data_IF_351065813760
#
_entry.id   IF_351065813760
#
_cell.length_a   1.000
_cell.length_b   1.000
_cell.length_c   1.000
_cell.angle_alpha   90.00
_cell.angle_beta   90.00
_cell.angle_gamma   90.00
#
_symmetry.space_group_name_H-M   'P 1'
#
loop_
_entity.id
_entity.type
_entity.pdbx_description
1 polymer ?
#
# COMPACT_ATOMS: atom_id res chain seq x y z
N UNK A 1 -30.57 -47.64 1.24
CA UNK A 1 -31.28 -47.10 2.00
C UNK A 1 -31.04 -45.49 2.91
N UNK A 2 -30.89 -44.51 2.00
CA UNK A 2 -30.40 -43.40 2.19
C UNK A 2 -31.10 -42.45 1.60
N UNK A 3 -31.66 -42.51 0.52
CA UNK A 3 -32.62 -41.46 -0.09
C UNK A 3 -33.70 -41.26 0.51
N UNK A 4 -34.48 -42.06 0.84
CA UNK A 4 -36.03 -41.85 1.85
C UNK A 4 -35.69 -41.16 3.41
N UNK A 5 -34.42 -41.29 3.91
CA UNK A 5 -34.03 -40.63 4.88
C UNK A 5 -34.04 -38.69 5.09
N UNK A 6 -33.29 -38.39 3.59
CA UNK A 6 -32.94 -37.22 3.40
C UNK A 6 -34.51 -36.47 3.02
N UNK A 7 -35.23 -36.96 2.60
CA UNK A 7 -35.93 -36.43 2.06
C UNK A 7 -37.14 -36.49 3.17
N UNK A 8 -37.29 -37.07 3.79
CA UNK A 8 -37.84 -36.90 5.55
C UNK A 8 -37.23 -36.05 6.76
N UNK A 9 -36.52 -35.75 6.10
CA UNK A 9 -35.35 -34.33 7.31
C UNK A 9 -35.86 -33.05 6.56
N UNK A 10 -35.96 -33.06 5.62
CA UNK A 10 -36.22 -31.82 4.62
C UNK A 10 -37.38 -31.45 4.75
N UNK A 11 -38.55 -32.49 5.11
CA UNK A 11 -40.01 -32.26 5.23
C UNK A 11 -40.10 -31.77 6.75
N UNK A 12 -39.16 -32.71 7.87
CA UNK A 12 -39.45 -31.88 8.58
C UNK A 12 -38.68 -30.31 9.28
N UNK A 13 -37.90 -29.79 8.71
CA UNK A 13 -37.31 -28.74 8.25
C UNK A 13 -38.44 -27.61 8.02
N UNK A 14 -39.15 -28.48 6.94
CA UNK A 14 -40.13 -27.36 6.66
C UNK A 14 -41.29 -27.18 7.20
N UNK A 15 -41.78 -28.39 8.35
CA UNK A 15 -42.96 -28.06 9.01
C UNK A 15 -42.37 -27.44 9.62
N UNK A 16 -41.19 -27.27 10.56
CA UNK A 16 -41.03 -26.52 11.48
C UNK A 16 -40.57 -24.79 11.46
N UNK A 17 -40.47 -24.60 9.98
CA UNK A 17 -40.36 -23.07 9.48
C UNK A 17 -41.75 -22.54 9.40
N UNK A 18 -42.48 -23.32 9.04
CA UNK A 18 -44.16 -23.14 8.98
C UNK A 18 -44.76 -22.95 10.59
N UNK A 19 -44.01 -23.73 11.54
CA UNK A 19 -44.71 -23.45 12.91
C UNK A 19 -44.10 -22.15 12.99
N UNK A 20 -42.90 -21.94 13.15
CA UNK A 20 -42.36 -20.56 13.35
C UNK A 20 -43.15 -19.57 12.91
N UNK A 21 -43.53 -19.47 11.84
CA UNK A 21 -44.06 -18.93 11.12
C UNK A 21 -45.03 -17.85 11.47
N UNK A 22 -46.07 -19.66 12.47
CA UNK A 22 -47.49 -19.04 12.76
C UNK A 22 -47.48 -18.41 14.45
N UNK A 23 -46.45 -19.05 15.06
CA UNK A 23 -46.01 -18.58 16.41
C UNK A 23 -45.32 -16.92 16.11
N UNK A 24 -45.06 -15.96 14.95
CA UNK A 24 -44.73 -14.99 15.21
C UNK A 24 -45.95 -14.19 14.86
N UNK A 25 -46.54 -14.68 14.25
CA UNK A 25 -48.48 -14.32 13.57
C UNK A 25 -49.11 -14.21 14.92
N UNK A 26 -49.02 -15.22 15.71
CA UNK A 26 -49.55 -14.98 17.00
C UNK A 26 -48.98 -13.89 18.31
N UNK A 27 -47.77 -13.37 18.07
CA UNK A 27 -47.03 -12.64 19.12
C UNK A 27 -47.33 -11.21 18.47
N UNK A 28 -47.77 -11.00 17.09
CA UNK A 28 -48.53 -9.95 16.36
C UNK A 28 -49.15 -9.71 16.78
N UNK A 29 -50.22 -10.72 16.74
CA UNK A 29 -51.85 -10.27 17.13
C UNK A 29 -51.82 -10.08 18.56
N UNK A 30 -50.58 -10.67 19.38
CA UNK A 30 -51.32 -10.05 20.57
C UNK A 30 -50.94 -8.76 21.46
N UNK A 31 -49.66 -8.31 20.06
CA UNK A 31 -48.97 -6.72 21.02
C UNK A 31 -50.20 -5.92 20.66
N UNK A 32 -51.52 -6.21 20.05
CA UNK A 32 -52.53 -5.04 19.45
C UNK A 32 -53.65 -5.21 20.66
N UNK A 33 -53.61 -6.01 21.57
CA UNK A 33 -54.70 -5.94 22.70
C UNK A 33 -54.46 -5.13 24.21
N UNK A 34 -52.96 -4.83 24.38
CA UNK A 34 -52.33 -4.06 25.58
C UNK A 34 -52.11 -2.42 25.15
N UNK A 35 -52.81 -1.55 25.05
CA UNK A 35 -52.43 0.29 25.39
C UNK A 35 -52.93 1.18 24.32
N UNK A 36 -53.99 1.41 24.85
CA UNK A 36 -54.78 2.64 23.95
C UNK A 36 -55.57 4.09 25.23
N UNK A 37 -54.60 3.56 26.74
CA UNK A 37 -54.90 4.36 27.48
C UNK A 37 -54.08 4.97 28.35
N UNK A 38 -52.54 4.29 27.02
CA UNK A 38 -51.24 4.99 28.28
C UNK A 38 -50.53 6.19 27.23
N UNK A 39 -50.88 6.17 26.07
CA UNK A 39 -50.47 7.03 24.79
C UNK A 39 -50.39 8.30 25.23
N UNK A 40 -51.78 8.72 25.39
CA UNK A 40 -51.80 10.21 25.29
C UNK A 40 -50.98 11.36 26.72
N UNK A 41 -50.81 10.25 27.84
CA UNK A 41 -49.64 10.87 29.04
C UNK A 41 -48.51 10.67 29.00
N UNK A 42 -48.31 9.52 28.21
CA UNK A 42 -46.58 9.15 27.72
C UNK A 42 -46.56 10.44 26.58
N UNK A 43 -47.16 10.73 25.61
CA UNK A 43 -46.60 11.59 24.60
C UNK A 43 -46.98 12.97 25.12
N UNK A 44 -47.25 13.28 26.41
CA UNK A 44 -47.18 15.08 26.98
C UNK A 44 -46.30 14.32 28.24
N UNK A 45 -45.72 13.38 28.69
CA UNK A 45 -44.79 13.39 29.29
C UNK A 45 -43.19 13.40 28.30
N UNK A 46 -43.39 13.01 27.27
CA UNK A 46 -42.20 13.24 26.01
C UNK A 46 -42.06 14.23 25.64
N UNK A 47 -43.14 14.99 25.44
CA UNK A 47 -43.35 16.41 25.02
C UNK A 47 -42.77 17.30 26.05
N UNK A 48 -42.92 17.04 27.46
CA UNK A 48 -42.15 17.90 28.40
C UNK A 48 -40.70 17.45 28.21
N UNK A 49 -40.45 16.54 28.66
CA UNK A 49 -38.91 15.81 28.07
C UNK A 49 -38.01 16.50 27.26
N UNK A 50 -38.85 15.99 26.36
CA UNK A 50 -38.04 17.06 25.02
C UNK A 50 -37.88 18.65 24.80
N UNK A 51 -38.73 19.11 25.34
CA UNK A 51 -38.95 20.97 25.84
C UNK A 51 -38.13 20.95 26.75
N UNK A 52 -37.56 20.27 28.05
CA UNK A 52 -36.87 20.81 29.04
C UNK A 52 -35.48 19.91 28.28
N UNK A 53 -35.08 18.99 27.46
CA UNK A 53 -34.13 18.36 26.72
C UNK A 53 -33.59 19.84 25.81
N UNK A 54 -34.58 20.77 24.83
CA UNK A 54 -33.88 21.45 24.15
C UNK A 54 -33.55 23.01 25.19
N UNK A 55 -34.51 23.40 26.15
CA UNK A 55 -34.11 24.33 26.78
C UNK A 55 -32.83 24.11 27.39
N UNK A 56 -31.99 22.76 27.70
CA UNK A 56 -30.93 22.18 28.50
C UNK A 56 -30.01 22.07 27.22
N UNK A 57 -30.22 22.68 25.86
CA UNK A 57 -29.28 22.16 24.85
C UNK A 57 -29.21 23.37 24.13
N UNK A 58 -30.19 24.56 24.48
CA UNK A 58 -30.05 25.83 23.96
C UNK A 58 -28.67 26.67 24.24
N UNK A 59 -27.74 27.05 23.05
CA UNK A 59 -26.79 27.99 23.24
C UNK A 59 -26.37 28.87 24.20
N UNK A 60 -28.32 29.54 23.70
CA UNK A 60 -28.53 31.17 24.09
C UNK A 60 -28.30 30.53 25.89
N UNK A 61 -28.39 29.55 26.48
CA UNK A 61 -28.76 29.17 28.00
C UNK A 61 -27.53 29.50 28.41
N UNK A 62 -26.95 30.26 29.54
CA UNK A 62 -25.82 30.09 30.37
C UNK A 62 -25.25 29.21 31.00
N UNK A 63 -26.22 27.92 31.83
CA UNK A 63 -25.80 26.61 32.21
C UNK A 63 -25.57 25.93 30.87
N UNK A 64 -25.63 26.31 29.60
CA UNK A 64 -25.64 24.83 28.63
C UNK A 64 -23.85 24.92 28.05
N UNK A 65 -22.60 24.01 28.54
CA UNK A 65 -21.77 23.78 28.27
C UNK A 65 -21.70 23.35 26.93
N UNK A 66 -21.15 23.98 26.10
CA UNK A 66 -20.61 23.09 24.66
C UNK A 66 -19.60 21.89 24.81
N UNK A 67 -18.46 22.46 25.62
CA UNK A 67 -16.99 22.19 25.21
C UNK A 67 -16.90 20.80 26.45
N UNK A 68 -16.23 19.59 25.92
CA UNK A 68 -15.44 18.91 26.88
C UNK A 68 -14.53 19.56 28.30
N UNK A 69 -15.37 19.94 29.42
CA UNK A 69 -13.92 20.70 30.52
C UNK A 69 -13.06 20.42 31.12
N UNK A 70 -13.13 18.73 31.04
CA UNK A 70 -12.14 17.63 31.50
C UNK A 70 -11.70 16.61 30.19
N UNK A 71 -11.40 17.37 29.41
CA UNK A 71 -10.85 16.22 27.30
C UNK A 71 -9.20 16.82 28.08
N UNK A 72 -8.73 16.04 27.15
CA UNK A 72 -7.22 16.07 27.22
C UNK A 72 -7.19 16.05 25.83
N UNK A 73 -7.18 16.87 24.82
CA UNK A 73 -7.33 16.94 23.55
C UNK A 73 -5.53 16.47 23.40
N UNK A 74 -4.60 16.93 23.87
CA UNK A 74 -3.25 17.09 23.64
C UNK A 74 -2.81 15.85 23.79
N UNK A 75 -3.36 14.75 24.76
CA UNK A 75 -2.71 13.34 24.88
C UNK A 75 -3.18 12.47 23.57
N UNK A 76 -4.76 12.49 23.41
CA UNK A 76 -5.39 11.86 22.28
C UNK A 76 -4.42 11.91 21.02
N UNK A 77 -4.42 13.36 20.95
CA UNK A 77 -3.83 13.63 19.70
C UNK A 77 -1.94 13.16 19.82
N UNK A 78 -1.40 13.35 20.64
CA UNK A 78 0.06 12.82 20.97
C UNK A 78 0.14 11.54 20.54
N UNK A 79 -0.85 10.65 21.35
CA UNK A 79 -1.43 9.01 20.84
C UNK A 79 -1.19 8.57 19.60
N UNK A 80 -2.20 9.43 18.73
CA UNK A 80 -2.80 9.00 17.55
C UNK A 80 -1.70 9.47 16.21
N UNK A 81 -0.72 10.59 16.85
CA UNK A 81 0.85 10.80 16.40
C UNK A 81 1.65 9.84 16.49
N UNK A 82 1.79 9.03 17.40
CA UNK A 82 2.79 8.07 18.68
C UNK A 82 2.31 6.73 17.19
N UNK A 83 0.88 6.72 17.09
CA UNK A 83 0.42 5.38 16.12
C UNK A 83 0.94 5.54 15.00
N UNK A 84 1.34 6.92 13.97
CA UNK A 84 1.16 6.92 12.67
C UNK A 84 2.81 6.66 13.19
N UNK A 85 3.85 7.46 13.44
CA UNK A 85 5.07 6.52 14.01
C UNK A 85 5.61 5.58 14.18
N UNK A 86 4.20 4.83 14.55
CA UNK A 86 4.82 3.38 14.59
C UNK A 86 4.90 2.71 13.20
N UNK A 87 2.86 2.55 12.75
CA UNK A 87 3.04 2.66 11.38
C UNK A 87 4.34 2.74 10.08
N UNK A 88 4.80 3.77 10.52
CA UNK A 88 6.44 4.33 9.60
C UNK A 88 7.15 3.98 10.12
N UNK A 89 7.59 3.48 11.35
CA UNK A 89 8.48 2.44 11.56
C UNK A 89 8.19 1.07 11.06
N UNK A 90 6.82 0.38 10.96
CA UNK A 90 6.60 -1.05 10.00
C UNK A 90 7.25 -1.24 8.86
N UNK A 91 6.77 0.56 8.35
CA UNK A 91 7.10 0.50 7.13
C UNK A 91 8.60 0.39 6.67
N UNK A 92 9.22 1.22 6.82
CA UNK A 92 10.79 1.59 7.16
C UNK A 92 11.59 0.08 7.09
N UNK A 93 10.77 -0.57 8.32
CA UNK A 93 11.13 -1.95 8.60
C UNK A 93 10.88 -3.29 7.40
N UNK A 94 9.93 -3.38 6.64
CA UNK A 94 9.31 -4.02 5.58
C UNK A 94 10.03 -3.53 4.22
N UNK A 95 10.25 -2.28 4.09
CA UNK A 95 11.30 -1.68 2.99
C UNK A 95 12.76 -1.86 2.99
N UNK A 96 13.04 -1.87 4.46
CA UNK A 96 14.26 -3.05 4.54
C UNK A 96 14.64 -3.89 3.77
N UNK A 97 13.56 -4.87 4.50
CA UNK A 97 13.29 -6.34 3.88
C UNK A 97 13.18 -6.64 2.76
N UNK A 98 12.84 -5.41 2.05
CA UNK A 98 12.50 -5.65 0.71
C UNK A 98 13.56 -5.29 -0.07
N UNK A 99 14.87 -4.28 0.37
CA UNK A 99 16.45 -4.30 -0.09
C UNK A 99 16.66 -5.61 -0.17
N UNK A 100 17.18 -6.19 1.20
CA UNK A 100 17.46 -7.23 1.54
C UNK A 100 17.27 -8.24 0.58
N UNK A 101 16.15 -8.24 -0.12
CA UNK A 101 15.34 -9.53 -0.95
C UNK A 101 15.92 -8.96 -2.25
N UNK A 102 16.37 -7.46 -2.98
CA UNK A 102 16.34 -7.11 -3.94
C UNK A 102 17.72 -7.55 -4.43
N UNK A 103 18.66 -7.07 -3.71
CA UNK A 103 19.86 -7.45 -3.26
C UNK A 103 19.97 -8.91 -3.66
N UNK A 104 19.90 -9.96 -2.97
CA UNK A 104 19.85 -11.36 -3.63
C UNK A 104 19.37 -11.66 -4.79
N UNK A 105 17.88 -10.98 -4.96
CA UNK A 105 17.66 -11.37 -6.58
C UNK A 105 18.74 -10.72 -7.39
N UNK A 106 19.21 -9.69 -7.56
CA UNK A 106 20.52 -9.00 -8.34
C UNK A 106 21.90 -9.75 -8.08
N UNK A 107 21.82 -10.32 -7.41
CA UNK A 107 23.06 -11.69 -7.38
C UNK A 107 22.92 -12.59 -8.22
N UNK A 108 21.23 -13.09 -7.90
CA UNK A 108 21.16 -14.45 -8.34
C UNK A 108 20.78 -14.31 -10.16
N UNK A 109 19.92 -13.06 -10.29
CA UNK A 109 19.95 -12.74 -11.58
C UNK A 109 21.64 -12.66 -12.65
N UNK A 110 22.88 -11.85 -11.77
CA UNK A 110 24.15 -11.88 -12.37
C UNK A 110 24.16 -13.69 -12.35
N UNK A 111 24.42 -14.51 -11.65
CA UNK A 111 24.70 -16.02 -11.72
C UNK A 111 23.81 -16.76 -12.66
N UNK A 112 22.62 -16.23 -12.94
CA UNK A 112 21.68 -16.97 -14.16
C UNK A 112 21.79 -16.12 -15.13
N UNK A 113 22.92 -15.16 -15.34
CA UNK A 113 22.80 -14.63 -16.63
C UNK A 113 24.67 -15.31 -17.13
N UNK A 114 25.51 -15.74 -16.16
CA UNK A 114 26.64 -16.07 -16.06
C UNK A 114 26.32 -17.84 -16.63
N UNK A 115 25.35 -18.17 -16.24
CA UNK A 115 25.06 -19.76 -16.38
C UNK A 115 24.41 -19.93 -17.44
N UNK A 116 24.28 -19.35 -18.49
CA UNK A 116 23.56 -19.03 -19.93
C UNK A 116 24.60 -19.59 -20.67
N UNK A 117 25.03 -20.82 -20.64
CA UNK A 117 25.26 -21.46 -21.84
C UNK A 117 25.36 -22.06 -22.95
N UNK A 118 25.21 -21.87 -24.26
CA UNK A 118 24.32 -21.89 -25.28
C UNK A 118 25.63 -22.42 -26.77
N UNK A 119 25.65 -23.18 -27.09
CA UNK A 119 26.71 -23.67 -28.37
C UNK A 119 26.80 -22.85 -29.14
N UNK A 120 25.93 -21.46 -29.65
CA UNK A 120 26.26 -20.56 -30.32
C UNK A 120 26.27 -18.96 -29.96
N UNK A 121 26.42 -18.01 -30.78
CA UNK A 121 27.00 -16.75 -30.42
C UNK A 121 25.80 -16.18 -29.93
N UNK A 122 25.69 -15.35 -28.72
CA UNK A 122 24.88 -14.72 -27.84
C UNK A 122 25.42 -13.13 -28.19
N UNK A 123 24.17 -11.73 -28.65
CA UNK A 123 24.46 -11.03 -28.96
C UNK A 123 23.99 -10.00 -27.25
N UNK A 124 25.32 -9.46 -26.92
CA UNK A 124 25.41 -8.29 -25.73
C UNK A 124 24.24 -7.54 -26.00
N UNK A 125 23.95 -6.50 -24.75
CA UNK A 125 23.49 -5.35 -24.69
C UNK A 125 24.12 -4.46 -25.53
N UNK A 126 25.52 -4.20 -25.51
CA UNK A 126 26.39 -3.34 -26.31
C UNK A 126 26.72 -3.76 -28.10
N UNK A 127 25.85 -4.85 -28.67
CA UNK A 127 26.03 -5.73 -29.52
C UNK A 127 27.13 -5.66 -29.78
N UNK A 128 28.09 -6.25 -29.16
CA UNK A 128 28.88 -7.44 -28.61
C UNK A 128 28.36 -8.57 -28.86
N UNK A 129 29.67 -9.58 -29.73
CA UNK A 129 29.21 -10.92 -29.58
C UNK A 129 29.52 -11.48 -28.52
N UNK A 130 28.98 -11.78 -27.56
CA UNK A 130 29.25 -12.71 -26.47
C UNK A 130 29.50 -14.18 -26.98
N UNK A 131 30.88 -15.04 -26.62
CA UNK A 131 31.14 -16.59 -27.09
C UNK A 131 30.57 -16.77 -25.18
N UNK A 132 29.92 -17.62 -25.25
CA UNK A 132 29.63 -18.56 -23.89
C UNK A 132 31.39 -18.72 -23.56
N UNK A 133 32.12 -18.01 -21.98
CA UNK A 133 33.39 -18.98 -21.70
C UNK A 133 32.61 -20.41 -20.61
N UNK A 134 33.52 -21.19 -21.09
CA UNK A 134 32.96 -22.53 -20.40
C UNK A 134 33.10 -22.26 -18.93
N UNK A 135 32.08 -22.75 -18.83
CA UNK A 135 32.20 -23.64 -17.16
C UNK A 135 32.89 -25.03 -16.92
N UNK A 136 34.33 -24.54 -16.56
CA UNK A 136 35.42 -25.76 -16.98
C UNK A 136 34.77 -26.78 -15.71
N UNK A 137 34.56 -27.82 -16.25
CA UNK A 137 34.61 -28.98 -15.11
C UNK A 137 35.48 -29.15 -13.99
N UNK A 138 34.57 -29.21 -12.63
CA UNK A 138 35.41 -29.05 -11.91
C UNK A 138 36.86 -29.99 -11.62
N UNK A 139 37.66 -29.58 -11.94
CA UNK A 139 38.61 -30.41 -10.98
C UNK A 139 39.70 -29.73 -11.03
N UNK A 140 40.41 -28.72 -10.41
CA UNK A 140 42.30 -28.61 -9.99
C UNK A 140 41.80 -26.88 -9.59
N UNK A 141 41.89 -26.12 -8.81
CA UNK A 141 43.26 -25.62 -8.65
C UNK A 141 43.16 -23.91 -9.20
N UNK A 142 42.55 -23.32 -8.62
CA UNK A 142 43.09 -21.48 -8.32
C UNK A 142 44.16 -20.84 -9.50
N UNK A 143 43.79 -19.82 -10.18
CA UNK A 143 44.21 -18.58 -10.34
C UNK A 143 43.56 -17.28 -10.75
N UNK A 144 43.60 -16.13 -10.60
CA UNK A 144 43.35 -15.00 -10.68
C UNK A 144 44.30 -14.64 -12.33
N UNK A 145 43.93 -13.77 -12.73
CA UNK A 145 44.54 -12.94 -13.38
C UNK A 145 43.87 -12.70 -15.07
N UNK A 146 43.53 -11.52 -15.14
CA UNK A 146 43.45 -10.70 -16.68
C UNK A 146 42.54 -11.03 -17.80
N UNK A 147 41.77 -10.18 -17.86
CA UNK A 147 41.56 -9.71 -19.58
C UNK A 147 42.16 -8.98 -20.18
N UNK A 148 42.65 -9.18 -21.17
CA UNK A 148 43.22 -7.96 -21.91
C UNK A 148 43.85 -8.96 -23.36
N UNK A 149 43.63 -8.29 -24.50
CA UNK A 149 44.33 -8.94 -25.67
C UNK A 149 43.76 -9.80 -26.60
N UNK A 150 43.47 -9.90 -28.15
CA UNK A 150 44.30 -9.59 -28.92
C UNK A 150 43.36 -9.69 -30.39
N UNK A 151 44.13 -8.52 -31.20
CA UNK A 151 43.61 -8.20 -32.65
C UNK A 151 44.87 -8.87 -33.44
N UNK A 152 44.36 -9.73 -34.33
CA UNK A 152 45.38 -10.22 -35.39
C UNK A 152 46.54 -10.08 -35.92
N UNK A 153 47.10 -10.56 -36.54
CA UNK A 153 48.26 -10.89 -37.31
C UNK A 153 49.31 -11.86 -36.64
N UNK A 154 50.06 -13.00 -37.30
CA UNK A 154 51.16 -13.42 -38.11
C UNK A 154 52.10 -14.24 -37.45
N UNK A 155 51.64 -15.41 -38.41
CA UNK A 155 53.51 -16.33 -39.01
C UNK A 155 54.25 -16.35 -38.06
N UNK A 156 54.35 -17.84 -37.71
CA UNK A 156 56.06 -19.03 -38.26
C UNK A 156 55.50 -20.10 -38.19
N UNK A 157 55.63 -21.40 -38.50
CA UNK A 157 55.74 -23.09 -37.90
C UNK A 157 56.15 -23.30 -36.73
N UNK A 158 55.68 -23.89 -36.14
CA UNK A 158 56.13 -25.65 -35.88
C UNK A 158 55.16 -26.45 -35.57
N UNK A 159 55.33 -27.79 -36.31
CA UNK A 159 54.79 -28.95 -35.61
C UNK A 159 54.71 -29.48 -34.39
N UNK A 160 53.75 -29.12 -33.49
CA UNK A 160 53.48 -29.98 -31.99
C UNK A 160 51.92 -29.67 -31.80
N UNK A 161 51.68 -31.07 -31.90
CA UNK A 161 50.22 -30.60 -31.82
C UNK A 161 50.06 -31.38 -30.32
N UNK A 162 49.70 -30.31 -29.53
CA UNK A 162 49.25 -30.33 -28.41
C UNK A 162 47.81 -30.16 -28.20
N UNK A 163 47.50 -31.38 -26.90
CA UNK A 163 45.62 -31.29 -26.95
C UNK A 163 44.74 -30.60 -26.98
N UNK A 164 45.49 -29.08 -26.40
CA UNK A 164 44.78 -27.70 -26.25
C UNK A 164 44.43 -27.54 -27.48
N UNK A 165 45.35 -27.31 -28.59
CA UNK A 165 45.06 -26.60 -29.91
C UNK A 165 44.05 -27.49 -30.74
N UNK A 166 44.30 -28.70 -30.57
CA UNK A 166 42.97 -29.70 -31.69
C UNK A 166 41.55 -29.33 -30.78
N UNK A 167 41.19 -28.75 -29.78
CA UNK A 167 39.89 -28.83 -28.66
C UNK A 167 38.96 -27.47 -29.41
N UNK A 168 40.28 -26.44 -29.43
CA UNK A 168 40.16 -25.25 -29.81
C UNK A 168 39.27 -25.38 -31.38
N UNK A 169 40.07 -25.94 -32.45
CA UNK A 169 39.88 -26.92 -33.88
C UNK A 169 38.56 -27.03 -33.85
N UNK A 170 38.07 -27.85 -33.07
CA UNK A 170 36.66 -28.91 -33.15
C UNK A 170 35.56 -27.85 -32.96
N UNK A 171 35.98 -27.01 -31.84
CA UNK A 171 34.65 -25.91 -31.58
C UNK A 171 34.33 -25.08 -32.59
N UNK A 172 35.59 -24.60 -32.94
CA UNK A 172 35.31 -23.80 -34.33
C UNK A 172 34.72 -24.46 -35.38
N UNK A 173 35.10 -25.41 -35.53
CA UNK A 173 33.90 -26.33 -36.72
C UNK A 173 32.41 -26.39 -35.79
N UNK A 174 32.38 -27.05 -35.09
CA UNK A 174 30.72 -27.39 -34.55
C UNK A 174 30.28 -25.70 -34.44
N UNK A 175 31.07 -24.75 -34.02
CA UNK A 175 30.10 -23.34 -34.27
C UNK A 175 29.61 -22.66 -35.62
N UNK A 176 30.84 -23.26 -36.56
CA UNK A 176 30.36 -22.61 -38.05
C UNK A 176 29.51 -23.64 -38.76
N UNK A 177 29.40 -25.29 -38.24
CA UNK A 177 28.44 -25.92 -38.48
C UNK A 177 26.86 -25.41 -37.99
N UNK A 178 26.95 -24.79 -36.36
CA UNK A 178 25.37 -24.14 -36.09
C UNK A 178 24.90 -22.98 -36.86
N UNK A 179 25.92 -22.71 -37.23
CA UNK A 179 25.71 -21.20 -37.95
C UNK A 179 25.03 -21.71 -39.79
N UNK A 180 25.27 -22.78 -40.28
CA UNK A 180 25.01 -23.43 -41.01
C UNK A 180 23.84 -23.91 -41.21
N UNK A 181 23.57 -24.53 -39.52
CA UNK A 181 22.47 -25.43 -39.47
C UNK A 181 20.98 -24.22 -39.12
N UNK A 182 21.25 -23.34 -38.55
CA UNK A 182 19.95 -22.72 -38.15
C UNK A 182 19.74 -21.37 -38.43
N UNK A 183 18.65 -20.91 -38.61
CA UNK A 183 18.79 -18.89 -39.33
C UNK A 183 19.68 -18.39 -38.39
N UNK A 184 20.30 -17.11 -39.13
CA UNK A 184 21.08 -15.90 -38.44
C UNK A 184 19.51 -14.95 -37.27
N UNK A 185 20.55 -14.97 -36.77
CA UNK A 185 20.06 -14.10 -35.66
C UNK A 185 19.16 -12.88 -35.75
N UNK A 186 17.57 -12.67 -35.38
CA UNK A 186 16.59 -11.69 -35.78
C UNK A 186 15.31 -12.32 -36.44
N UNK A 187 15.76 -13.67 -36.75
CA UNK A 187 14.95 -14.00 -37.55
C UNK A 187 13.50 -14.67 -36.53
N UNK A 188 13.60 -15.04 -35.47
CA UNK A 188 12.57 -15.19 -34.39
C UNK A 188 13.19 -17.19 -34.28
N UNK A 189 14.79 -17.12 -34.86
CA UNK A 189 14.96 -18.68 -34.97
C UNK A 189 15.19 -18.89 -33.21
N UNK A 190 15.41 -20.70 -33.03
CA UNK A 190 16.05 -20.95 -32.24
C UNK A 190 17.50 -19.94 -31.82
N UNK A 191 18.22 -19.49 -32.43
CA UNK A 191 19.64 -18.57 -32.04
C UNK A 191 18.80 -17.54 -31.37
N UNK A 192 17.63 -17.24 -30.65
CA UNK A 192 17.70 -15.82 -30.66
C UNK A 192 17.06 -15.63 -28.93
N UNK A 193 16.89 -16.91 -28.49
CA UNK A 193 16.56 -17.62 -27.15
C UNK A 193 17.86 -17.14 -26.85
N UNK A 194 19.10 -17.62 -26.60
CA UNK A 194 20.05 -17.08 -25.38
C UNK A 194 20.44 -15.40 -25.51
N UNK A 195 20.02 -15.06 -26.36
CA UNK A 195 20.03 -13.36 -26.82
C UNK A 195 19.04 -12.89 -25.81
N UNK A 196 17.79 -13.10 -26.08
CA UNK A 196 16.88 -12.52 -25.52
C UNK A 196 16.84 -12.61 -23.59
N UNK A 197 17.34 -14.44 -23.54
CA UNK A 197 17.45 -14.50 -21.92
C UNK A 197 18.81 -14.05 -21.13
N UNK A 198 19.68 -13.35 -21.83
CA UNK A 198 20.49 -13.02 -21.48
C UNK A 198 20.54 -11.43 -21.42
N UNK A 199 19.84 -10.72 -22.05
CA UNK A 199 19.48 -9.46 -22.22
C UNK A 199 18.33 -9.39 -20.80
N UNK A 200 17.53 -10.39 -20.50
CA UNK A 200 16.90 -10.31 -19.68
C UNK A 200 17.27 -10.26 -18.54
N UNK A 201 18.30 -11.36 -18.15
CA UNK A 201 18.53 -11.10 -16.67
C UNK A 201 19.76 -10.11 -16.20
N UNK A 202 20.52 -9.92 -17.36
CA UNK A 202 21.04 -8.36 -17.12
C UNK A 202 20.32 -7.38 -17.08
N UNK A 203 19.20 -7.35 -17.98
CA UNK A 203 18.22 -5.80 -17.36
C UNK A 203 17.56 -5.75 -15.48
N UNK A 204 17.17 -7.35 -15.63
CA UNK A 204 16.84 -7.83 -14.30
C UNK A 204 17.55 -7.40 -13.00
N UNK A 205 18.96 -7.49 -13.26
CA UNK A 205 19.70 -7.04 -12.34
C UNK A 205 20.19 -6.20 -12.08
N UNK A 206 20.43 -5.19 -13.13
CA UNK A 206 20.10 -3.78 -13.40
C UNK A 206 19.02 -2.80 -12.34
N UNK A 207 18.05 -3.14 -12.67
CA UNK A 207 16.44 -2.90 -12.32
C UNK A 207 16.40 -3.17 -10.99
N UNK A 208 16.84 -4.44 -10.52
CA UNK A 208 16.97 -4.56 -9.11
C UNK A 208 18.27 -4.14 -7.87
N UNK A 209 19.18 -3.96 -8.82
CA UNK A 209 20.16 -2.64 -8.23
C UNK A 209 19.51 -1.64 -8.03
N UNK A 210 19.05 -0.82 -9.33
CA UNK A 210 18.72 0.61 -8.85
C UNK A 210 16.95 0.60 -8.05
N UNK A 211 16.72 -0.38 -7.56
CA UNK A 211 15.44 -0.25 -6.78
C UNK A 211 16.22 -0.60 -4.88
N UNK A 212 17.42 -1.40 -4.95
CA UNK A 212 18.21 -0.71 -3.83
C UNK A 212 18.79 0.01 -3.23
N UNK A 213 19.09 0.91 -4.52
CA UNK A 213 19.72 2.32 -4.84
C UNK A 213 19.11 3.59 -4.14
N UNK A 214 17.66 3.20 -5.09
CA UNK A 214 16.78 4.56 -4.39
C UNK A 214 16.12 4.02 -3.16
N UNK A 215 15.76 3.09 -2.90
CA UNK A 215 15.42 2.87 -1.61
C UNK A 215 15.96 2.98 -0.44
N UNK A 216 17.12 2.73 -0.18
CA UNK A 216 18.51 3.24 1.07
C UNK A 216 18.99 4.53 0.79
N UNK A 217 18.74 5.04 -0.76
CA UNK A 217 19.25 6.57 -1.04
C UNK A 217 18.36 7.57 -0.71
N UNK A 218 17.39 7.43 -1.12
CA UNK A 218 15.81 8.63 -0.88
C UNK A 218 14.68 7.99 0.01
N UNK A 219 14.22 7.00 -0.55
CA UNK A 219 12.91 6.48 0.49
C UNK A 219 13.01 6.49 2.11
N UNK A 220 14.11 5.11 2.00
CA UNK A 220 14.61 4.70 3.60
C UNK A 220 14.65 6.14 4.37
N UNK A 221 15.99 7.03 4.17
CA UNK A 221 15.98 8.24 4.96
C UNK A 221 15.28 9.14 4.67
N UNK A 222 14.76 9.06 3.89
CA UNK A 222 13.25 10.12 3.67
C UNK A 222 12.33 10.10 5.33
N UNK A 223 11.68 8.85 5.05
CA UNK A 223 10.81 7.84 6.18
C UNK A 223 11.11 8.36 7.26
N UNK A 224 12.32 7.71 7.87
CA UNK A 224 12.88 7.89 9.08
C UNK A 224 13.19 9.53 9.54
N UNK A 225 13.36 10.83 8.47
CA UNK A 225 13.26 12.05 8.87
C UNK A 225 11.91 12.30 9.37
N UNK A 226 10.90 11.97 9.11
CA UNK A 226 9.13 12.22 9.15
C UNK A 226 9.05 11.53 10.45
N UNK A 227 10.15 10.23 10.97
CA UNK A 227 9.52 9.57 11.53
C UNK A 227 10.21 9.91 12.97
N UNK A 228 11.26 10.95 13.38
CA UNK A 228 12.59 12.10 14.04
C UNK A 228 11.78 13.35 14.16
N UNK A 229 10.94 13.56 13.40
CA UNK A 229 10.26 14.87 13.10
C UNK A 229 9.06 14.80 13.96
N UNK A 230 8.32 13.87 14.05
CA UNK A 230 6.88 13.45 14.51
C UNK A 230 7.25 13.40 15.84
N UNK A 231 8.54 12.56 16.48
CA UNK A 231 9.01 12.53 17.36
C UNK A 231 8.73 13.81 18.26
N UNK A 232 9.32 15.04 17.94
CA UNK A 232 9.79 15.97 18.16
C UNK A 232 8.21 16.79 18.17
N UNK A 233 7.32 17.01 16.90
CA UNK A 233 5.91 17.66 16.97
C UNK A 233 4.77 16.79 18.24
N UNK A 234 4.89 15.79 17.99
CA UNK A 234 4.57 15.05 19.29
C UNK A 234 4.83 15.74 20.72
N UNK A 235 6.09 15.95 21.14
CA UNK A 235 6.60 16.83 22.35
C UNK A 235 5.78 17.74 22.21
N UNK A 236 6.08 18.90 21.19
CA UNK A 236 5.32 20.10 20.81
C UNK A 236 4.23 20.01 21.23
N UNK A 237 3.02 18.99 20.99
CA UNK A 237 1.47 18.45 20.87
C UNK A 237 1.46 18.34 22.73
N UNK A 238 2.27 17.65 23.07
CA UNK A 238 2.02 17.15 24.51
C UNK A 238 2.38 18.99 25.65
N UNK A 239 3.43 19.74 24.92
CA UNK A 239 3.59 20.97 25.99
C UNK A 239 2.44 21.89 25.99
N UNK A 240 1.53 21.89 25.09
CA UNK A 240 0.29 22.66 25.02
C UNK A 240 -0.17 22.75 25.93
N UNK A 241 -0.75 21.53 27.02
CA UNK A 241 -1.48 21.24 28.06
C UNK A 241 -1.88 22.23 28.86
N UNK A 242 -1.02 22.73 28.97
CA UNK A 242 -1.42 24.09 29.40
C UNK A 242 -2.68 25.44 29.21
N UNK A 243 -2.44 25.20 28.17
CA UNK A 243 -3.87 25.95 27.56
C UNK A 243 -5.13 25.23 27.44
N UNK A 244 -5.41 23.78 28.11
CA UNK A 244 -6.43 23.42 28.13
C UNK A 244 -7.01 23.79 29.66
N UNK A 245 -6.08 24.28 30.73
CA UNK A 245 -6.05 24.12 31.93
C UNK A 245 -7.36 25.49 31.94
N UNK A 246 -8.60 25.16 32.65
CA UNK A 246 -9.60 26.08 32.42
C UNK A 246 -10.48 26.11 33.94
N UNK A 247 -10.91 27.25 34.27
CA UNK A 247 -11.95 27.08 35.11
C UNK A 247 -13.13 27.41 34.90
N UNK A 248 -13.90 26.91 33.63
CA UNK A 248 -15.31 26.60 33.09
C UNK A 248 -16.03 26.02 34.82
N UNK A 249 -16.07 24.69 35.15
CA UNK A 249 -16.74 24.47 36.15
C UNK A 249 -16.73 25.09 37.32
N UNK A 250 -16.03 25.91 37.41
CA UNK A 250 -15.99 26.89 38.49
C UNK A 250 -16.25 27.99 38.07
N UNK A 251 -16.81 28.68 36.92
CA UNK A 251 -17.62 29.92 36.68
C UNK A 251 -19.35 29.58 36.33
N UNK A 252 -19.17 28.05 36.23
CA UNK A 252 -20.28 27.36 35.69
C UNK A 252 -21.54 27.53 36.92
N UNK A 253 -20.34 26.93 37.89
CA UNK A 253 -20.94 26.85 39.24
C UNK A 253 -21.50 27.99 40.04
N UNK A 254 -20.32 29.41 39.71
CA UNK A 254 -20.88 31.15 40.27
C UNK A 254 -21.80 31.01 39.47
N UNK A 255 -22.61 31.10 38.53
CA UNK A 255 -23.02 31.78 37.70
C UNK A 255 -24.59 30.83 37.77
N UNK A 256 -24.79 29.54 38.19
CA UNK A 256 -25.36 29.04 38.93
C UNK A 256 -26.71 29.35 40.09
N UNK A 257 -25.26 29.92 40.89
CA UNK A 257 -25.21 29.88 42.49
C UNK A 257 -26.46 31.57 42.16
N UNK A 258 -25.49 32.74 41.63
CA UNK A 258 -25.96 33.59 41.34
C UNK A 258 -27.03 33.78 40.28
N UNK A 259 -27.49 33.19 39.34
CA UNK A 259 -28.52 33.16 38.92
C UNK A 259 -30.05 32.41 39.80
N UNK A 260 -29.64 31.64 40.63
CA UNK A 260 -30.58 30.84 41.56
C UNK A 260 -30.82 32.35 42.27
N UNK A 261 -29.74 32.88 42.67
CA UNK A 261 -30.04 34.15 43.67
C UNK A 261 -30.83 35.39 43.26
N UNK A 262 -30.78 35.36 41.94
CA UNK A 262 -31.40 36.48 40.72
C UNK A 262 -32.80 36.08 41.04
N UNK A 263 -33.52 34.64 40.64
CA UNK A 263 -34.42 34.18 40.39
C UNK A 263 -35.52 34.29 41.65
N UNK A 264 -35.04 34.10 42.65
CA UNK A 264 -35.32 34.33 44.47
C UNK A 264 -35.52 35.99 44.53
N UNK A 265 -34.87 36.81 44.12
CA UNK A 265 -35.35 37.82 44.75
C UNK A 265 -36.14 38.26 43.51
N UNK A 266 -36.37 37.82 42.51
CA UNK A 266 -37.69 38.54 41.36
C UNK A 266 -39.07 37.91 42.17
N UNK A 267 -38.84 36.29 42.79
CA UNK A 267 -40.05 35.90 43.17
C UNK A 267 -40.00 36.70 44.75
N UNK A 268 -39.43 37.13 45.45
CA UNK A 268 -40.03 38.11 46.47
C UNK A 268 -40.20 39.19 46.19
N UNK A 269 -39.44 39.48 45.27
CA UNK A 269 -39.94 40.88 44.86
C UNK A 269 -41.58 40.77 44.22
N UNK A 270 -42.07 40.10 44.04
CA UNK A 270 -43.27 40.01 43.05
C UNK A 270 -44.29 39.71 44.21
N UNK A 271 -43.90 38.81 45.40
CA UNK A 271 -44.72 38.54 46.43
C UNK A 271 -45.05 38.93 47.78
N UNK A 272 -44.19 40.12 47.95
CA UNK A 272 -43.36 40.53 49.12
C UNK A 272 -42.64 41.36 48.99
N UNK A 273 -43.03 43.15 48.42
CA UNK A 273 -42.23 43.91 47.77
C UNK A 273 -41.82 44.57 49.55
N UNK A 274 -42.12 44.76 50.24
CA UNK A 274 -41.63 45.15 51.78
C UNK A 274 -40.32 44.66 52.13
N UNK A 275 -40.24 43.06 52.25
CA UNK A 275 -39.65 42.21 52.81
C UNK A 275 -37.95 42.16 52.29
N UNK A 276 -37.57 42.77 51.32
CA UNK A 276 -36.78 42.87 50.33
C UNK A 276 -35.31 43.40 51.00
N UNK A 277 -34.52 42.96 51.52
CA UNK A 277 -33.00 43.57 51.64
C UNK A 277 -32.72 44.60 50.76
N UNK A 278 -31.39 45.22 50.89
CA UNK A 278 -31.07 45.88 50.04
C UNK A 278 -30.06 45.19 48.65
N UNK A 279 -29.42 44.55 49.98
CA UNK A 279 -28.84 43.49 49.24
C UNK A 279 -29.10 42.70 48.15
N UNK A 280 -30.27 42.37 47.73
CA UNK A 280 -30.91 41.54 47.43
C UNK A 280 -32.06 42.14 46.37
N UNK A 281 -31.65 43.42 45.91
CA UNK A 281 -32.63 44.18 44.77
C UNK A 281 -32.15 43.33 43.57
N UNK A 282 -33.46 42.51 43.05
CA UNK A 282 -33.18 42.61 41.41
C UNK A 282 -32.31 42.94 40.51
N UNK A 283 -32.11 44.74 40.78
CA UNK A 283 -31.58 45.25 39.20
C UNK A 283 -29.88 45.02 39.70
N UNK A 284 -29.00 45.15 41.03
CA UNK A 284 -28.29 44.92 41.38
C UNK A 284 -27.39 43.61 41.07
N UNK A 285 -28.57 42.00 41.42
CA UNK A 285 -28.37 40.85 41.21
C UNK A 285 -28.55 41.05 39.80
N UNK A 286 -29.04 41.38 39.06
CA UNK A 286 -28.95 41.15 37.10
C UNK A 286 -27.62 41.94 36.82
N UNK A 287 -26.66 42.97 37.37
CA UNK A 287 -25.71 43.84 37.34
C UNK A 287 -24.78 42.51 37.08
N UNK A 288 -24.83 41.76 38.24
CA UNK A 288 -23.53 40.77 39.50
C UNK A 288 -23.74 39.73 38.36
N UNK A 289 -25.29 38.90 37.90
CA UNK A 289 -25.12 37.85 36.99
C UNK A 289 -24.34 38.30 35.34
N UNK A 290 -24.85 39.44 34.87
CA UNK A 290 -24.15 39.85 33.67
C UNK A 290 -23.02 40.07 33.77
N UNK A 291 -22.67 40.46 34.60
CA UNK A 291 -20.41 40.33 34.77
C UNK A 291 -20.39 38.84 34.82
N UNK A 292 -21.01 38.23 35.87
CA UNK A 292 -21.07 36.62 35.51
C UNK A 292 -20.90 35.74 34.32
N UNK A 293 -21.70 35.84 33.73
CA UNK A 293 -21.80 35.48 32.28
C UNK A 293 -20.84 35.98 31.68
N UNK A 294 -20.60 37.25 31.38
CA UNK A 294 -19.74 37.61 30.39
C UNK A 294 -18.21 37.06 30.85
N UNK A 295 -17.63 36.66 32.18
CA UNK A 295 -16.45 35.78 32.81
C UNK A 295 -16.52 34.94 31.69
N UNK A 296 -17.75 33.73 31.99
CA UNK A 296 -17.78 32.31 31.54
C UNK A 296 -17.68 32.33 30.28
N UNK A 297 -18.45 33.09 29.67
CA UNK A 297 -18.27 33.02 27.97
C UNK A 297 -16.96 33.60 27.87
N UNK A 298 -16.63 34.80 28.23
CA UNK A 298 -14.56 34.65 27.70
C UNK A 298 -14.07 33.18 27.94
N UNK A 299 -13.68 32.84 29.13
CA UNK A 299 -13.00 31.48 29.64
C UNK A 299 -13.63 30.34 28.57
N UNK A 300 -14.74 30.15 28.29
CA UNK A 300 -15.71 29.43 27.42
C UNK A 300 -14.79 29.81 26.18
N UNK A 301 -15.22 30.49 25.43
CA UNK A 301 -14.79 31.34 24.27
C UNK A 301 -13.15 30.69 24.12
N UNK A 302 -12.01 31.18 25.08
CA UNK A 302 -11.09 30.65 25.11
C UNK A 302 -10.77 29.49 24.56
N UNK A 303 -11.41 28.12 25.90
CA UNK A 303 -11.25 27.30 25.61
C UNK A 303 -11.81 26.77 24.61
N UNK A 304 -12.86 27.31 23.52
CA UNK A 304 -13.02 26.94 22.71
C UNK A 304 -12.16 27.05 21.41
N UNK A 305 -11.52 28.34 21.20
CA UNK A 305 -10.58 28.36 20.55
C UNK A 305 -9.42 27.74 20.43
N UNK A 306 -8.89 27.02 22.09
CA UNK A 306 -7.87 26.44 21.83
C UNK A 306 -7.94 24.76 21.60
N UNK A 307 -9.14 24.35 21.30
CA UNK A 307 -9.58 22.86 20.84
C UNK A 307 -9.50 23.02 19.48
N UNK A 308 -9.81 24.33 18.81
CA UNK A 308 -10.17 24.73 17.45
C UNK A 308 -8.71 24.66 16.82
N UNK A 309 -7.79 25.26 17.42
CA UNK A 309 -6.87 25.20 17.06
C UNK A 309 -5.70 23.78 17.32
N UNK A 310 -5.49 23.33 17.83
CA UNK A 310 -5.12 22.09 18.42
C UNK A 310 -5.90 20.94 17.17
N UNK A 311 -7.02 20.70 16.75
CA UNK A 311 -7.51 20.65 15.85
C UNK A 311 -7.10 20.65 14.23
N UNK A 312 -7.16 21.90 14.33
CA UNK A 312 -7.01 22.76 12.71
C UNK A 312 -5.16 22.41 12.78
N UNK A 313 -4.46 22.62 13.86
CA UNK A 313 -2.99 22.27 13.41
C UNK A 313 -2.43 20.63 13.51
N UNK A 314 -3.16 19.54 13.88
CA UNK A 314 -3.65 18.30 13.90
C UNK A 314 -3.84 17.88 13.16
N UNK A 315 -5.19 18.31 12.17
CA UNK A 315 -5.37 17.98 10.97
C UNK A 315 -4.21 18.17 9.40
N UNK A 316 -3.52 19.17 9.51
CA UNK A 316 -2.62 19.86 8.86
C UNK A 316 -1.18 18.86 9.20
N UNK A 317 -1.12 18.67 10.38
CA UNK A 317 0.51 18.03 10.42
C UNK A 317 -0.09 16.64 9.88
N UNK A 318 -1.48 16.22 9.88
CA UNK A 318 -1.79 14.19 9.59
C UNK A 318 -1.61 14.56 7.96
N UNK A 319 -2.08 15.88 7.35
CA UNK A 319 -1.87 15.52 5.72
C UNK A 319 -0.56 15.69 5.46
N UNK A 320 0.36 16.64 5.75
CA UNK A 320 1.41 16.37 5.81
C UNK A 320 1.94 14.78 5.47
N UNK A 321 1.99 14.42 6.86
CA UNK A 321 2.77 13.08 7.06
C UNK A 321 2.05 12.39 6.30
N UNK A 322 0.50 12.39 5.89
CA UNK A 322 -0.08 11.05 4.85
C UNK A 322 0.73 11.51 3.03
N UNK A 323 0.70 12.81 2.99
CA UNK A 323 1.54 13.21 1.84
C UNK A 323 2.84 12.92 1.34
N UNK A 324 3.55 12.43 2.48
CA UNK A 324 5.16 12.13 2.45
C UNK A 324 5.12 10.62 2.12
N UNK A 325 4.07 9.82 2.94
CA UNK A 325 4.18 8.39 2.99
C UNK A 325 3.57 8.05 1.58
N UNK A 326 2.83 8.83 0.98
CA UNK A 326 2.01 8.24 -0.32
C UNK A 326 2.81 8.69 -1.30
N UNK A 327 3.96 9.82 -1.39
CA UNK A 327 4.61 9.88 -2.44
C UNK A 327 5.69 9.22 -2.22
N UNK A 328 6.37 8.68 -0.97
CA UNK A 328 7.31 7.25 -1.06
C UNK A 328 6.66 6.21 -1.22
N UNK A 329 5.53 5.82 -1.36
CA UNK A 329 5.08 4.67 -2.11
C UNK A 329 4.51 4.47 -3.12
N UNK A 330 4.72 5.94 -3.69
CA UNK A 330 4.61 6.29 -5.17
C UNK A 330 5.38 5.48 -6.13
N UNK A 331 7.06 6.26 -5.36
CA UNK A 331 8.11 6.11 -5.89
C UNK A 331 8.42 4.26 -6.30
N UNK A 332 8.09 4.17 -5.03
CA UNK A 332 8.39 2.68 -4.86
C UNK A 332 7.26 1.91 -5.58
N UNK A 333 5.84 1.83 -5.85
CA UNK A 333 5.01 1.06 -7.04
C UNK A 333 5.38 1.37 -8.28
N UNK A 334 6.18 3.08 -8.66
CA UNK A 334 7.31 3.26 -9.98
C UNK A 334 7.89 1.84 -10.12
N UNK A 335 9.05 1.69 -9.21
CA UNK A 335 10.09 0.98 -9.12
C UNK A 335 9.81 -0.37 -9.63
N UNK A 336 8.70 -0.79 -8.63
CA UNK A 336 8.02 -2.57 -8.75
C UNK A 336 7.39 -2.78 -10.25
N UNK A 337 6.50 -1.26 -10.58
CA UNK A 337 6.05 -1.62 -12.03
C UNK A 337 7.40 -1.31 -13.18
N UNK A 338 8.50 -0.79 -13.28
CA UNK A 338 9.53 -0.68 -14.61
C UNK A 338 10.16 -2.16 -14.26
N UNK A 339 10.52 -3.33 -13.40
CA UNK A 339 10.61 -4.63 -12.90
C UNK A 339 9.54 -5.54 -14.21
N UNK A 340 8.09 -4.86 -13.52
CA UNK A 340 7.21 -6.00 -14.30
C UNK A 340 7.11 -5.78 -15.65
N UNK A 341 7.43 -4.64 -16.06
CA UNK A 341 7.47 -4.35 -17.30
C UNK A 341 8.87 -4.40 -18.30
N UNK A 342 9.57 -4.62 -17.16
CA UNK A 342 11.38 -5.66 -17.94
C UNK A 342 10.75 -6.96 -18.23
N UNK A 343 9.89 -7.70 -17.50
CA UNK A 343 9.61 -9.35 -17.27
C UNK A 343 8.79 -9.28 -19.12
N UNK A 344 7.57 -8.29 -18.81
CA UNK A 344 6.72 -8.52 -20.12
C UNK A 344 7.93 -8.49 -21.24
N UNK A 345 8.58 -6.97 -21.88
CA UNK A 345 8.94 -6.22 -22.65
C UNK A 345 10.06 -7.02 -23.39
N UNK A 346 10.80 -7.66 -22.35
CA UNK A 346 12.47 -8.60 -22.40
C UNK A 346 12.01 -9.87 -22.44
N UNK A 347 11.45 -10.59 -22.09
CA UNK A 347 11.09 -11.80 -21.52
C UNK A 347 9.81 -12.31 -22.89
N UNK A 348 8.17 -11.66 -22.12
CA UNK A 348 7.61 -12.60 -22.41
C UNK A 348 7.03 -12.46 -23.78
N UNK A 349 7.35 -10.65 -24.31
CA UNK A 349 7.00 -10.17 -25.70
C UNK A 349 8.11 -11.11 -26.83
N UNK A 350 9.43 -10.99 -26.42
CA UNK A 350 10.44 -11.58 -27.24
C UNK A 350 9.94 -12.57 -27.71
N UNK A 351 9.73 -13.62 -26.88
CA UNK A 351 9.45 -15.12 -27.07
C UNK A 351 7.86 -15.12 -27.63
N UNK A 352 7.35 -14.47 -27.18
CA UNK A 352 5.48 -14.61 -28.04
C UNK A 352 5.81 -14.17 -29.24
N UNK A 353 6.29 -12.80 -29.86
CA UNK A 353 7.01 -12.67 -31.26
C UNK A 353 7.53 -13.70 -32.29
N UNK A 354 8.92 -13.68 -31.14
CA UNK A 354 10.14 -14.83 -31.64
C UNK A 354 9.40 -16.19 -31.68
N UNK A 355 10.02 -17.51 -30.97
CA UNK A 355 9.99 -18.49 -31.39
C UNK A 355 8.76 -19.45 -31.43
N UNK A 356 7.78 -18.17 -30.05
CA UNK A 356 6.78 -19.30 -29.84
C UNK A 356 5.53 -18.78 -31.59
N UNK A 357 5.76 -17.73 -31.52
CA UNK A 357 4.62 -17.27 -33.21
C UNK A 357 4.86 -17.91 -34.08
N UNK A 358 6.30 -18.71 -34.58
CA UNK A 358 6.57 -19.45 -36.01
C UNK A 358 6.00 -21.45 -35.36
N UNK A 359 5.83 -21.68 -37.31
CA UNK A 359 5.41 -22.49 -37.13
C UNK A 359 6.42 -23.80 -37.09
N UNK A 360 6.11 -24.87 -36.46
CA UNK A 360 6.84 -26.16 -35.99
C UNK A 360 8.03 -26.61 -37.28
N UNK A 361 7.70 -26.39 -38.27
CA UNK A 361 8.55 -26.54 -39.46
C UNK A 361 9.25 -25.58 -39.84
N UNK A 362 9.59 -24.25 -39.52
CA UNK A 362 9.65 -22.96 -40.10
C UNK A 362 11.57 -23.30 -40.30
N UNK A 363 12.83 -23.49 -39.06
CA UNK A 363 13.55 -24.15 -39.13
C UNK A 363 13.98 -25.08 -40.19
N UNK A 364 12.91 -26.09 -40.37
CA UNK A 364 13.59 -27.29 -41.36
C UNK A 364 13.16 -26.46 -42.72
N UNK A 365 12.33 -26.08 -42.99
CA UNK A 365 12.42 -25.57 -43.96
C UNK A 365 13.06 -25.13 -44.47
N UNK A 366 13.75 -23.76 -43.26
CA UNK A 366 14.61 -22.68 -44.16
C UNK A 366 16.17 -23.57 -44.00
N UNK A 367 16.28 -24.56 -43.57
CA UNK A 367 17.13 -25.95 -43.21
C UNK A 367 17.36 -26.24 -44.81
N UNK A 368 15.90 -26.99 -45.33
CA UNK A 368 16.14 -27.72 -46.97
C UNK A 368 16.52 -26.25 -47.75
N UNK A 369 15.94 -25.61 -47.45
CA UNK A 369 15.90 -24.13 -48.90
C UNK A 369 17.33 -23.64 -49.15
N UNK A 370 17.85 -23.34 -47.70
CA UNK A 370 19.74 -23.48 -47.82
C UNK A 370 20.51 -24.29 -48.23
N UNK A 371 20.01 -25.99 -47.98
CA UNK A 371 21.02 -26.95 -48.46
C UNK A 371 20.45 -27.90 -49.86
N UNK A 372 20.28 -26.67 -51.15
CA UNK A 372 19.99 -27.58 -52.34
C UNK A 372 21.03 -28.31 -52.92
N UNK A 373 22.11 -28.72 -52.39
CA UNK A 373 23.34 -29.24 -52.66
C UNK A 373 22.83 -30.79 -52.45
N UNK A 374 22.99 -30.92 -50.80
CA UNK A 374 22.47 -32.47 -50.23
C UNK A 374 20.86 -32.48 -50.46
N UNK A 375 19.93 -31.68 -50.10
CA UNK A 375 18.05 -31.77 -50.08
C UNK A 375 17.64 -31.51 -51.35
N UNK A 376 16.66 -32.43 -51.65
CA UNK A 376 15.70 -32.06 -52.97
C UNK A 376 14.64 -31.14 -52.13
N UNK A 377 13.81 -30.68 -53.18
CA UNK A 377 12.35 -29.62 -52.90
C UNK A 377 11.77 -30.88 -53.01
N UNK A 378 10.73 -31.17 -52.08
CA UNK A 378 8.83 -31.69 -52.09
C UNK A 378 8.38 -31.96 -53.11
N UNK A 379 8.53 -30.90 -53.77
CA UNK A 379 8.05 -30.26 -55.24
C UNK A 379 8.56 -30.43 -56.93
N UNK A 380 10.02 -31.31 -56.22
CA UNK A 380 10.31 -31.45 -57.16
C UNK A 380 9.61 -32.85 -58.19
N UNK A 381 9.23 -32.90 -59.16
CA UNK A 381 8.26 -33.96 -60.26
C UNK A 381 8.93 -34.66 -60.42
N UNK A 382 8.52 -36.58 -60.00
CA UNK A 382 9.42 -37.63 -60.23
C UNK A 382 9.36 -37.59 -61.65
N UNK A 383 10.78 -37.59 -62.49
CA UNK A 383 10.98 -37.94 -64.02
C UNK A 383 10.17 -38.79 -64.01
N UNK A 384 8.86 -38.61 -64.82
CA UNK A 384 8.20 -39.80 -65.80
C UNK A 384 8.65 -40.05 -67.18
N UNK A 385 9.19 -41.28 -67.38
CA UNK A 385 9.78 -41.65 -68.45
C UNK A 385 8.46 -41.93 -69.26
N UNK A 386 8.40 -40.49 -70.42
CA UNK A 386 7.67 -40.64 -71.89
C UNK A 386 8.11 -41.64 -72.70
N UNK A 387 7.79 -43.09 -72.81
CA UNK A 387 7.90 -43.85 -73.46
C UNK A 387 7.40 -43.58 -75.13
#
# INVERSE_FOLDING_TARGET
MSLVSQEQLMQNQQQLRQLDEQRQKQVEQTKSFQSNASSAREMVQRLRTIDHKKERNDPSNPLFIQMPTRGNPTEVMAARFNSWRNIIGCLIHYLKETVSVHEEISRQQIRLHHAISFPFITQGLDGELYQPMRVASANGSSSVANAATSIFSGLHGNSATSPEVADLSKQKDEFDLTKRFFLPLGSGSIQDLPTILYQYHANASLLAQSVVKELNGTIIPRLQDLRRDLLVKIKEIRSLQSDFRNNVDRYHQETRNVLKGFVQSIDVSKRAPGTLPPRNDPYLLKYSLDGQIKRQLTEENYLHEAFINIQTSGKELEKVVYIEIQTALTVYAKLMGQQAQNIFDRLISKLDTGILAKNPGFEWDSFIAKDTANFIDLNTPMNILVI
#
